data_IF_553352910700
#
_entry.id   IF_553352910700
#
_cell.length_a   1.000
_cell.length_b   1.000
_cell.length_c   1.000
_cell.angle_alpha   90.00
_cell.angle_beta   90.00
_cell.angle_gamma   90.00
#
_symmetry.space_group_name_H-M   'P 1'
#
loop_
_entity.id
_entity.type
_entity.pdbx_description
1 polymer ?
#
# COMPACT_ATOMS: atom_id res chain seq x y z
N UNK A 1 -11.04 -28.15 -0.04
CA UNK A 1 -10.60 -26.57 -0.64
C UNK A 1 -9.07 -26.43 -1.03
N UNK A 2 -9.06 -26.27 -2.50
CA UNK A 2 -7.92 -26.25 -3.45
C UNK A 2 -7.17 -25.05 -2.67
N UNK A 3 -6.03 -25.64 -1.93
CA UNK A 3 -5.01 -24.84 -1.14
C UNK A 3 -4.52 -24.15 -2.49
N UNK A 4 -3.65 -25.02 -3.53
CA UNK A 4 -2.95 -24.22 -4.20
C UNK A 4 -4.00 -23.10 -5.06
N UNK A 5 -4.93 -22.98 -5.31
CA UNK A 5 -6.06 -22.08 -5.95
C UNK A 5 -6.09 -21.26 -4.77
N UNK A 6 -6.18 -21.18 -3.71
CA UNK A 6 -6.53 -20.50 -2.63
C UNK A 6 -5.08 -19.20 -2.69
N UNK A 7 -4.11 -20.13 -2.39
CA UNK A 7 -2.65 -19.30 -1.97
C UNK A 7 -2.24 -18.52 -3.53
N UNK A 8 -2.80 -18.93 -4.42
CA UNK A 8 -2.34 -18.46 -6.15
C UNK A 8 -3.19 -17.21 -5.96
N UNK A 9 -4.59 -17.12 -5.89
CA UNK A 9 -5.71 -16.33 -5.78
C UNK A 9 -4.68 -15.25 -4.76
N UNK A 10 -4.37 -14.92 -3.39
CA UNK A 10 -4.20 -14.22 -2.92
C UNK A 10 -3.04 -13.74 -3.04
N UNK A 11 -1.74 -14.50 -3.42
CA UNK A 11 -0.15 -13.63 -4.35
C UNK A 11 -0.98 -12.86 -5.07
N UNK A 12 -1.78 -13.22 -5.96
CA UNK A 12 -2.19 -12.25 -7.36
C UNK A 12 -2.85 -10.93 -7.02
N UNK A 13 -3.56 -11.58 -5.46
CA UNK A 13 -4.47 -9.95 -5.35
C UNK A 13 -3.79 -8.88 -4.13
N UNK A 14 -2.26 -9.93 -3.68
CA UNK A 14 -1.09 -8.65 -3.28
C UNK A 14 -0.62 -8.30 -3.72
N UNK A 15 0.00 -8.79 -4.86
CA UNK A 15 1.02 -8.52 -6.06
C UNK A 15 0.19 -6.87 -6.66
N UNK A 16 -1.46 -6.83 -7.05
CA UNK A 16 -1.71 -6.24 -7.53
C UNK A 16 -1.97 -4.71 -7.03
N UNK A 17 -2.17 -5.29 -5.53
CA UNK A 17 -2.67 -4.21 -4.69
C UNK A 17 -0.66 -3.06 -4.52
N UNK A 18 0.31 -4.52 -4.08
CA UNK A 18 1.42 -3.70 -4.02
C UNK A 18 2.23 -2.61 -5.42
N UNK A 19 1.83 -3.20 -6.75
CA UNK A 19 2.52 -2.33 -7.58
C UNK A 19 1.38 -1.25 -7.81
N UNK A 20 -0.11 -1.35 -7.51
CA UNK A 20 -0.44 -0.23 -7.68
C UNK A 20 -0.65 0.46 -6.85
N UNK A 21 -0.44 0.68 -5.26
CA UNK A 21 -0.05 1.09 -4.26
C UNK A 21 0.63 1.87 -4.98
N UNK A 22 2.35 1.53 -4.49
CA UNK A 22 3.19 2.13 -5.18
C UNK A 22 3.64 3.06 -6.17
N UNK A 23 2.38 2.68 -7.42
CA UNK A 23 2.43 3.75 -8.61
C UNK A 23 1.55 5.24 -7.67
N UNK A 24 0.52 4.99 -7.38
CA UNK A 24 -0.32 6.26 -6.86
C UNK A 24 0.65 6.82 -5.76
N UNK A 25 1.16 6.57 -4.75
CA UNK A 25 2.63 6.55 -4.13
C UNK A 25 3.75 8.05 -4.31
N UNK A 26 4.28 6.87 -5.67
CA UNK A 26 5.14 7.81 -6.04
C UNK A 26 4.43 9.10 -6.85
N UNK A 27 3.37 9.08 -7.69
CA UNK A 27 2.81 9.93 -7.90
C UNK A 27 2.25 10.97 -7.33
N UNK A 28 1.85 10.81 -6.29
CA UNK A 28 1.54 12.03 -4.85
C UNK A 28 2.01 12.16 -4.45
N UNK A 29 3.61 11.64 -4.10
CA UNK A 29 5.00 12.52 -3.58
C UNK A 29 5.40 13.14 -4.44
N UNK A 30 5.69 12.85 -5.90
CA UNK A 30 6.79 13.65 -6.92
C UNK A 30 5.12 14.90 -7.19
N UNK A 31 4.03 15.07 -6.99
CA UNK A 31 3.16 16.17 -6.84
C UNK A 31 3.12 16.68 -6.06
N UNK A 32 3.11 16.34 -4.35
CA UNK A 32 3.70 17.18 -3.24
C UNK A 32 4.56 17.72 -3.33
N UNK A 33 5.96 17.30 -3.54
CA UNK A 33 6.96 17.64 -3.39
C UNK A 33 7.00 19.05 -4.62
N UNK A 34 6.70 19.03 -5.80
CA UNK A 34 6.77 19.94 -7.11
C UNK A 34 5.54 20.81 -6.68
N UNK A 35 4.58 20.80 -6.08
CA UNK A 35 3.84 21.99 -5.39
C UNK A 35 4.75 22.44 -4.36
N UNK A 36 5.40 21.85 -3.75
CA UNK A 36 6.12 22.33 -2.27
C UNK A 36 5.51 21.91 -0.73
N UNK A 37 4.82 21.22 -1.01
CA UNK A 37 3.69 20.67 0.24
C UNK A 37 4.49 19.69 1.08
N UNK A 38 5.33 18.95 0.63
CA UNK A 38 6.41 18.15 1.56
C UNK A 38 7.75 18.42 1.30
N UNK A 39 8.87 18.40 1.95
CA UNK A 39 10.19 18.46 2.52
C UNK A 39 10.51 16.94 1.54
N UNK A 40 12.04 16.96 0.93
CA UNK A 40 12.91 16.38 0.23
C UNK A 40 13.30 15.38 1.04
N UNK A 41 13.29 15.49 2.61
CA UNK A 41 14.06 14.60 3.59
C UNK A 41 12.96 13.65 4.68
N UNK A 42 11.66 14.12 3.86
CA UNK A 42 10.50 14.06 5.37
C UNK A 42 10.58 12.69 5.17
N UNK A 43 9.59 11.85 6.70
CA UNK A 43 9.43 10.65 6.39
C UNK A 43 8.00 10.72 6.69
N UNK A 44 7.07 10.01 6.18
CA UNK A 44 5.60 10.15 5.34
C UNK A 44 5.29 8.94 6.34
N UNK A 45 4.43 9.26 7.65
CA UNK A 45 3.36 7.81 7.65
C UNK A 45 2.66 7.49 6.98
N UNK A 46 2.63 6.74 7.07
CA UNK A 46 1.42 5.92 5.80
C UNK A 46 0.19 4.57 6.75
N UNK A 47 -0.70 4.60 6.57
CA UNK A 47 -1.64 3.11 7.18
C UNK A 47 -1.98 2.76 5.89
N UNK A 48 -2.30 1.23 5.71
CA UNK A 48 -2.86 0.72 4.79
C UNK A 48 -3.98 -0.27 5.55
N UNK A 49 -5.02 -0.40 5.28
CA UNK A 49 -6.07 -1.33 5.65
C UNK A 49 -6.38 -3.11 4.86
N UNK A 50 -6.06 -3.51 5.35
CA UNK A 50 -6.80 -5.22 4.65
C UNK A 50 -8.15 -5.40 5.44
N UNK A 51 -9.61 -5.47 4.52
CA UNK A 51 -10.58 -6.19 5.50
C UNK A 51 -11.22 -6.82 4.12
N UNK A 52 -11.66 -7.68 4.70
CA UNK A 52 -12.32 -8.81 4.49
C UNK A 52 -13.40 -9.05 4.96
N UNK A 53 -15.16 -8.49 4.65
CA UNK A 53 -15.72 -8.23 5.64
C UNK A 53 -16.58 -9.89 5.74
N UNK A 54 -16.57 -10.80 5.17
CA UNK A 54 -17.21 -11.98 5.02
C UNK A 54 -16.22 -12.60 5.79
N UNK A 55 -14.97 -12.33 6.14
CA UNK A 55 -14.18 -13.52 7.31
C UNK A 55 -14.29 -12.32 8.41
N UNK A 56 -14.99 -11.40 8.35
CA UNK A 56 -14.67 -10.40 9.69
C UNK A 56 -13.77 -9.99 9.86
N UNK A 57 -12.38 -9.94 8.73
CA UNK A 57 -10.91 -9.52 8.99
C UNK A 57 -10.93 -8.36 8.62
N UNK A 58 -10.32 -7.54 9.55
CA UNK A 58 -9.87 -6.20 9.68
C UNK A 58 -8.61 -5.80 10.17
N UNK A 59 -7.45 -5.72 9.37
CA UNK A 59 -6.03 -5.48 9.79
C UNK A 59 -5.40 -4.30 9.29
N UNK A 60 -5.02 -3.32 10.39
CA UNK A 60 -4.43 -2.21 10.10
C UNK A 60 -2.49 -2.39 9.79
N UNK A 61 -2.09 -1.96 8.90
CA UNK A 61 -0.36 -2.53 8.36
C UNK A 61 -0.10 -0.55 8.51
N UNK A 62 0.71 -0.06 9.68
CA UNK A 62 1.26 0.63 10.04
C UNK A 62 2.69 1.13 9.57
N UNK A 63 2.98 1.70 8.64
CA UNK A 63 4.74 2.01 8.14
C UNK A 63 5.47 3.49 7.72
N UNK A 64 6.30 3.99 7.44
CA UNK A 64 6.85 4.81 7.16
C UNK A 64 6.94 5.03 6.03
N UNK A 65 7.07 5.75 4.88
CA UNK A 65 7.41 6.24 3.76
C UNK A 65 8.37 7.30 3.74
N UNK A 66 10.02 6.64 3.74
CA UNK A 66 11.05 7.71 3.44
C UNK A 66 11.61 8.07 2.64
N UNK A 67 11.92 9.26 1.95
CA UNK A 67 11.99 9.99 0.76
C UNK A 67 13.20 9.85 0.73
N UNK A 68 14.35 9.89 1.58
CA UNK A 68 15.73 9.62 1.51
C UNK A 68 16.24 8.62 2.30
#
# INVERSE_FOLDING_TARGET
MDEEALNTSIRKFLKLVGVSSQREIEKAVRDALADGRIGADEALPAVMTLEIPALQLRVNFDGEIKLR
#
